data_IF_498983808128
#
_entry.id   IF_498983808128
#
_cell.length_a   1.000
_cell.length_b   1.000
_cell.length_c   1.000
_cell.angle_alpha   90.00
_cell.angle_beta   90.00
_cell.angle_gamma   90.00
#
_symmetry.space_group_name_H-M   'P 1'
#
loop_
_entity.id
_entity.type
_entity.pdbx_description
1 polymer ?
#
# COMPACT_ATOMS: atom_id res chain seq x y z
N UNK A 1 12.11 -3.89 -12.14
CA UNK A 1 11.20 -3.74 -11.28
C UNK A 1 10.43 -4.89 -11.18
N UNK A 2 10.53 -6.04 -11.70
CA UNK A 2 10.35 -7.30 -10.64
C UNK A 2 8.42 -7.24 -9.92
N UNK A 3 8.06 -7.84 -10.09
CA UNK A 3 6.68 -8.40 -9.69
C UNK A 3 6.57 -8.02 -8.35
N UNK A 4 6.14 -7.45 -7.60
CA UNK A 4 5.96 -7.44 -6.47
C UNK A 4 5.05 -9.18 -6.37
N UNK A 5 5.37 -9.98 -5.24
CA UNK A 5 5.11 -11.09 -4.25
C UNK A 5 3.19 -10.74 -4.46
N UNK A 6 2.68 -9.77 -4.14
CA UNK A 6 1.26 -9.57 -3.80
C UNK A 6 0.86 -9.81 -5.15
N UNK A 7 1.02 -9.49 -6.35
CA UNK A 7 0.86 -9.58 -7.94
C UNK A 7 0.94 -10.61 -8.34
N UNK A 8 2.03 -12.14 -7.76
CA UNK A 8 2.12 -13.34 -8.18
C UNK A 8 1.00 -14.00 -7.17
N UNK A 9 1.18 -13.60 -5.94
CA UNK A 9 -0.05 -13.98 -4.82
C UNK A 9 -1.63 -14.06 -5.45
N UNK A 10 -2.07 -12.88 -6.31
CA UNK A 10 -3.21 -12.49 -6.48
C UNK A 10 -3.34 -13.54 -8.05
N UNK A 11 -2.87 -13.56 -8.82
CA UNK A 11 -2.57 -13.94 -9.95
C UNK A 11 -3.58 -15.95 -9.93
N UNK A 12 -2.70 -16.49 -8.41
CA UNK A 12 -3.35 -17.44 -8.31
C UNK A 12 -4.74 -17.43 -7.29
N UNK A 13 -5.16 -16.49 -7.23
CA UNK A 13 -6.39 -16.15 -6.28
C UNK A 13 -6.41 -16.29 -4.76
N UNK A 14 -5.15 -16.48 -4.36
CA UNK A 14 -4.24 -17.27 -2.83
C UNK A 14 -4.70 -16.33 -2.05
N UNK A 15 -5.96 -16.20 -1.53
CA UNK A 15 -6.25 -14.91 -0.93
C UNK A 15 -5.57 -15.24 0.71
N UNK A 16 -5.28 -16.00 0.91
CA UNK A 16 -4.42 -16.24 2.25
C UNK A 16 -3.13 -15.86 2.34
N UNK A 17 -2.60 -15.82 0.91
CA UNK A 17 -1.18 -15.67 1.04
C UNK A 17 -1.05 -14.00 0.86
N UNK A 18 -2.46 -13.30 -0.26
CA UNK A 18 -2.58 -11.97 -0.17
C UNK A 18 -2.82 -11.30 1.15
N UNK A 19 -3.59 -11.85 2.17
CA UNK A 19 -3.48 -11.18 3.25
C UNK A 19 -2.34 -11.02 4.21
N UNK A 20 -1.45 -12.52 4.13
CA UNK A 20 -0.17 -12.26 5.07
C UNK A 20 0.65 -11.47 3.78
N UNK A 21 0.74 -11.10 2.97
CA UNK A 21 1.33 -10.37 2.10
C UNK A 21 0.83 -8.93 2.36
N UNK A 22 -0.30 -8.43 2.47
CA UNK A 22 -0.65 -7.28 2.73
C UNK A 22 0.21 -6.72 4.03
N UNK A 23 -0.20 -7.88 5.39
CA UNK A 23 0.30 -7.46 6.66
C UNK A 23 1.01 -7.60 7.03
N UNK A 24 2.61 -8.18 6.11
CA UNK A 24 3.87 -8.06 5.30
C UNK A 24 4.47 -7.09 5.21
N UNK A 25 3.51 -6.10 4.75
CA UNK A 25 3.82 -4.88 3.88
C UNK A 25 4.25 -4.45 2.65
N UNK A 26 3.41 -4.90 1.59
CA UNK A 26 3.51 -4.79 0.57
C UNK A 26 2.69 -3.31 0.04
N UNK A 27 3.52 -2.91 -0.47
CA UNK A 27 2.54 -1.52 -1.24
C UNK A 27 1.15 -1.75 -2.23
N UNK A 28 0.14 -1.92 -1.39
CA UNK A 28 -1.23 -2.28 -2.20
C UNK A 28 -1.45 -1.62 -3.53
N UNK A 29 -0.84 -0.37 -3.58
CA UNK A 29 -1.19 0.67 -4.57
C UNK A 29 -0.02 0.72 -5.49
N UNK A 30 0.83 -0.38 -5.29
CA UNK A 30 2.12 -0.95 -6.87
C UNK A 30 1.60 -1.31 -8.03
N UNK A 31 1.65 -1.04 -8.66
CA UNK A 31 1.38 -0.97 -10.59
C UNK A 31 3.16 -1.90 -10.99
N UNK A 32 2.44 -3.06 -11.95
CA UNK A 32 2.91 -3.35 -12.99
C UNK A 32 3.55 -2.35 -13.99
N UNK A 33 4.41 -2.10 -14.54
CA UNK A 33 5.00 -1.26 -15.35
C UNK A 33 4.60 -1.84 -16.95
N UNK A 34 4.26 -2.61 -17.15
CA UNK A 34 3.80 -2.66 -18.43
C UNK A 34 2.31 -2.72 -18.94
N UNK A 35 1.71 -2.61 -17.99
CA UNK A 35 0.11 -2.59 -18.09
C UNK A 35 -0.68 -1.59 -16.45
N UNK A 36 0.07 -1.23 -15.81
CA UNK A 36 -0.40 -0.33 -14.77
C UNK A 36 -1.09 -1.00 -13.83
N UNK A 37 -1.39 -2.21 -13.38
CA UNK A 37 -2.26 -2.96 -12.56
C UNK A 37 -1.66 -3.43 -11.82
N UNK A 38 -2.77 -2.63 -10.58
CA UNK A 38 -2.49 -3.69 -8.95
C UNK A 38 -2.94 -4.92 -8.62
N UNK A 39 -2.23 -5.39 -7.95
CA UNK A 39 -2.37 -6.59 -7.83
C UNK A 39 -4.04 -7.21 -7.60
N UNK A 40 -4.54 -6.37 -6.79
CA UNK A 40 -6.10 -6.39 -7.54
C UNK A 40 -7.10 -7.00 -8.81
N UNK A 41 -6.32 -6.03 -9.95
CA UNK A 41 -6.30 -6.04 -11.24
C UNK A 41 -5.89 -7.71 -11.63
N UNK A 42 -4.69 -7.93 -11.35
CA UNK A 42 -4.43 -9.58 -11.42
C UNK A 42 -5.20 -10.62 -11.03
N UNK A 43 -5.99 -10.58 -10.49
CA UNK A 43 -7.34 -11.80 -9.95
C UNK A 43 -7.66 -12.02 -11.17
N UNK A 44 -7.80 -13.42 -11.27
CA UNK A 44 -8.09 -14.21 -12.55
C UNK A 44 -9.37 -14.71 -12.18
N UNK A 45 -10.31 -14.24 -13.49
CA UNK A 45 -11.77 -14.81 -13.27
C UNK A 45 -12.29 -16.36 -13.37
N UNK A 46 -11.32 -16.79 -14.22
CA UNK A 46 -12.25 -18.10 -14.57
C UNK A 46 -11.77 -19.07 -13.55
N UNK A 47 -10.85 -18.85 -12.49
CA UNK A 47 -10.20 -20.06 -11.71
C UNK A 47 -10.71 -19.74 -10.29
N UNK A 48 -10.77 -20.64 -9.19
CA UNK A 48 -11.47 -20.79 -8.24
C UNK A 48 -10.99 -19.79 -7.37
N UNK A 49 -11.76 -18.88 -6.35
CA UNK A 49 -11.35 -18.74 -5.22
C UNK A 49 -11.30 -16.92 -5.83
N UNK A 50 -11.27 -16.41 -6.67
CA UNK A 50 -11.72 -15.04 -7.50
C UNK A 50 -12.38 -14.46 -6.80
N UNK A 51 -13.61 -14.62 -6.58
CA UNK A 51 -14.41 -13.42 -5.60
C UNK A 51 -13.61 -13.25 -4.30
N UNK A 52 -13.36 -13.94 -3.72
CA UNK A 52 -12.57 -14.22 -2.43
C UNK A 52 -11.40 -13.45 -2.52
N UNK A 53 -10.69 -13.30 -3.45
CA UNK A 53 -9.57 -12.71 -3.45
C UNK A 53 -9.74 -11.09 -4.06
N UNK A 54 -10.41 -10.96 -5.31
CA UNK A 54 -10.56 -9.76 -5.72
C UNK A 54 -11.37 -8.75 -4.71
N UNK A 55 -12.19 -9.33 -3.84
CA UNK A 55 -12.99 -8.52 -3.05
C UNK A 55 -12.34 -7.98 -1.91
N UNK A 56 -11.65 -8.64 -1.31
CA UNK A 56 -10.00 -9.08 -0.48
C UNK A 56 -9.58 -7.96 -0.61
N UNK A 57 -8.86 -7.54 -2.02
CA UNK A 57 -7.64 -6.73 -2.54
C UNK A 57 -8.43 -5.34 -2.41
N UNK A 58 -9.66 -5.30 -3.56
CA UNK A 58 -10.12 -4.21 -3.35
C UNK A 58 -10.58 -3.65 -2.07
N UNK A 59 -11.46 -4.68 -0.85
CA UNK A 59 -11.86 -3.86 -0.26
C UNK A 59 -10.86 -3.41 0.62
N UNK A 60 -9.07 -3.99 0.42
CA UNK A 60 -8.12 -2.78 1.22
C UNK A 60 -7.86 -1.91 0.65
N UNK A 61 -8.15 -1.61 -0.88
CA UNK A 61 -7.55 -0.22 -1.71
C UNK A 61 -8.62 0.63 -1.39
N UNK A 62 -10.05 0.61 -0.98
CA UNK A 62 -10.99 1.55 -0.96
C UNK A 62 -10.85 1.65 0.73
N UNK A 63 -10.76 1.04 1.62
CA UNK A 63 -10.45 0.74 3.33
C UNK A 63 -9.23 1.96 3.43
N UNK A 64 -8.40 1.39 2.73
CA UNK A 64 -6.77 1.80 3.20
C UNK A 64 -6.61 3.56 3.53
N UNK A 65 -6.32 4.15 4.27
CA UNK A 65 -6.64 5.64 4.78
C UNK A 65 -8.15 5.86 5.58
N UNK A 66 -8.51 4.80 5.52
CA UNK A 66 -9.54 5.35 6.28
C UNK A 66 -9.92 4.37 7.60
N UNK A 67 -9.98 3.06 7.09
CA UNK A 67 -9.81 2.03 8.07
C UNK A 67 -8.58 2.12 9.65
N UNK A 68 -8.44 1.27 11.12
CA UNK A 68 -7.28 2.08 11.72
C UNK A 68 -7.65 3.59 11.89
N UNK A 69 -8.56 4.16 12.40
CA UNK A 69 -8.47 5.70 12.22
C UNK A 69 -7.86 6.57 11.07
N UNK A 70 -7.59 5.85 9.83
CA UNK A 70 -6.64 6.81 8.64
C UNK A 70 -5.29 6.23 9.02
N UNK A 71 -5.07 5.39 9.99
CA UNK A 71 -3.30 5.38 9.93
C UNK A 71 -2.86 4.17 8.95
N UNK A 72 -1.60 5.07 8.42
CA UNK A 72 -0.92 4.34 7.65
C UNK A 72 0.81 4.37 7.96
N UNK A 73 1.42 3.87 6.91
CA UNK A 73 3.11 3.54 7.11
C UNK A 73 3.55 4.18 6.00
N UNK A 74 4.52 4.50 5.81
CA UNK A 74 5.86 4.91 5.04
C UNK A 74 6.40 3.72 4.43
N UNK A 75 6.32 3.08 3.61
CA UNK A 75 7.37 2.07 3.12
C UNK A 75 9.15 2.01 2.20
N UNK A 76 8.67 3.31 1.79
CA UNK A 76 9.85 4.10 1.02
C UNK A 76 10.41 5.48 2.04
N UNK A 77 11.26 5.75 1.86
CA UNK A 77 11.76 7.53 2.58
C UNK A 77 10.68 8.25 0.71
N UNK A 78 10.28 9.03 1.28
CA UNK A 78 9.90 10.03 0.71
C UNK A 78 10.12 11.82 0.61
N UNK A 79 10.69 12.45 0.06
CA UNK A 79 11.57 13.97 -0.15
C UNK A 79 10.14 14.34 -0.62
N UNK A 80 10.57 15.14 -0.33
CA UNK A 80 9.43 16.90 -0.88
C UNK A 80 9.99 17.26 -2.28
N UNK A 81 8.79 17.76 -3.59
CA UNK A 81 9.22 18.14 -4.80
C UNK A 81 8.63 19.24 -4.81
N UNK A 82 7.32 19.45 -4.11
CA UNK A 82 6.90 20.39 -4.20
C UNK A 82 6.12 21.20 -2.27
N UNK A 83 5.78 22.30 -2.49
CA UNK A 83 5.51 23.16 -1.50
C UNK A 83 4.83 22.56 -0.44
N UNK A 84 3.54 21.90 -1.16
CA UNK A 84 2.03 21.33 -0.26
C UNK A 84 2.66 19.72 -0.04
N UNK A 85 3.51 19.46 -0.32
CA UNK A 85 4.00 17.95 -0.52
C UNK A 85 4.39 17.63 1.26
N UNK A 86 4.50 16.33 1.90
CA UNK A 86 4.93 16.35 3.34
C UNK A 86 6.43 14.92 3.01
N UNK A 87 7.27 15.31 3.45
CA UNK A 87 8.08 14.24 3.36
C UNK A 87 8.11 13.32 4.61
N UNK A 88 8.35 11.82 4.62
CA UNK A 88 8.00 11.04 5.69
C UNK A 88 9.57 9.75 5.12
N UNK A 89 9.99 8.94 6.43
CA UNK A 89 10.72 7.90 6.10
C UNK A 89 10.23 6.45 5.72
N UNK A 90 10.54 5.77 6.02
CA UNK A 90 10.15 4.03 6.15
C UNK A 90 9.82 3.96 7.32
N UNK A 91 8.64 3.47 7.55
CA UNK A 91 8.61 3.24 8.97
C UNK A 91 7.69 4.59 9.62
N UNK A 92 7.94 5.54 9.02
CA UNK A 92 6.94 6.50 9.80
C UNK A 92 5.53 6.26 9.60
N UNK A 93 4.83 6.52 10.80
CA UNK A 93 3.64 6.59 11.03
C UNK A 93 2.79 7.78 10.38
N UNK A 94 1.31 8.00 9.54
CA UNK A 94 0.96 8.69 9.18
C UNK A 94 -0.61 8.89 9.71
N UNK A 95 -1.74 9.47 9.33
CA UNK A 95 -2.53 9.49 9.57
C UNK A 95 -3.24 10.38 8.53
N UNK A 96 -3.79 9.81 7.06
CA UNK A 96 -4.82 10.45 6.27
C UNK A 96 -5.80 11.02 6.84
N UNK A 97 -5.92 12.53 6.39
CA UNK A 97 -7.20 13.41 6.56
C UNK A 97 -8.11 13.36 5.42
N UNK A 98 -7.39 13.63 4.12
CA UNK A 98 -8.55 13.53 2.81
C UNK A 98 -7.79 13.00 1.68
N UNK A 99 -8.21 11.94 1.10
CA UNK A 99 -7.84 10.90 -0.34
C UNK A 99 -8.40 11.09 -1.52
N UNK A 100 -9.17 12.66 -1.46
CA UNK A 100 -10.24 12.99 -3.04
C UNK A 100 -9.71 14.45 -2.90
N UNK A 101 -9.38 14.68 -3.96
CA UNK A 101 -9.88 16.15 -5.10
C UNK A 101 -9.65 15.08 -6.21
N UNK A 102 -10.68 15.34 -7.13
CA UNK A 102 -11.43 14.40 -8.16
C UNK A 102 -10.39 14.08 -9.19
N UNK A 103 -8.97 15.19 -9.20
CA UNK A 103 -8.24 14.94 -10.14
C UNK A 103 -6.91 14.30 -9.82
N UNK A 104 -6.58 14.16 -8.64
CA UNK A 104 -5.57 13.40 -8.10
C UNK A 104 -5.68 12.35 -7.45
N UNK A 105 -6.49 11.30 -8.22
CA UNK A 105 -6.54 9.71 -7.08
C UNK A 105 -5.10 8.87 -6.59
N UNK A 106 -3.81 9.46 -7.32
CA UNK A 106 -2.99 9.15 -6.65
C UNK A 106 -2.27 9.70 -5.33
N UNK A 107 -2.63 11.22 -4.46
CA UNK A 107 -1.85 11.68 -3.90
C UNK A 107 -3.06 12.32 -2.78
N UNK A 108 -2.38 11.62 -1.27
CA UNK A 108 -3.24 11.92 -0.03
C UNK A 108 -2.78 13.00 0.83
N UNK A 109 -3.66 13.68 1.27
CA UNK A 109 -3.41 14.79 2.54
C UNK A 109 -3.21 13.73 3.84
N UNK A 110 -1.99 14.14 4.28
CA UNK A 110 -1.85 12.95 5.47
C UNK A 110 -0.89 14.11 6.25
N UNK A 111 -1.30 13.69 7.67
CA UNK A 111 -0.64 14.62 8.90
C UNK A 111 0.49 13.35 9.47
N UNK A 112 1.57 14.09 9.54
CA UNK A 112 2.71 13.55 10.23
C UNK A 112 3.45 14.04 11.57
N UNK A 113 3.26 14.17 12.47
CA UNK A 113 3.34 14.90 13.72
C UNK A 113 2.69 16.04 13.32
N UNK A 114 3.27 17.26 13.70
CA UNK A 114 3.00 18.65 13.41
C UNK A 114 2.75 19.15 12.04
N UNK A 115 3.15 18.21 11.65
CA UNK A 115 2.82 18.99 9.79
C UNK A 115 2.10 17.91 8.75
N UNK A 116 1.54 18.83 7.95
CA UNK A 116 0.54 17.94 6.89
C UNK A 116 1.11 18.37 5.57
N UNK A 117 0.46 17.68 4.49
CA UNK A 117 0.70 17.87 3.26
C UNK A 117 0.39 16.41 2.72
N UNK A 118 0.32 16.79 1.04
CA UNK A 118 0.24 15.45 0.34
C UNK A 118 1.35 14.77 -0.06
N UNK A 119 1.30 12.91 0.07
CA UNK A 119 1.52 12.14 -0.03
C UNK A 119 1.36 11.16 -1.04
N UNK A 120 2.22 10.75 -1.68
CA UNK A 120 1.79 9.59 -2.75
C UNK A 120 1.28 8.23 -2.00
N UNK A 121 0.94 7.45 -2.64
CA UNK A 121 -0.01 6.62 -2.29
C UNK A 121 0.47 5.33 -2.30
N UNK A 122 1.28 5.07 -3.25
CA UNK A 122 2.53 3.71 -3.84
C UNK A 122 3.12 3.79 -2.45
N UNK A 123 3.24 4.66 -1.96
CA UNK A 123 4.91 4.57 -1.39
C UNK A 123 4.07 3.93 0.24
N UNK A 124 2.79 3.61 0.70
CA UNK A 124 2.11 3.38 2.01
C UNK A 124 2.01 2.27 2.01
N UNK A 125 1.90 1.53 3.16
CA UNK A 125 1.08 0.37 3.57
C UNK A 125 0.20 0.68 4.91
N UNK A 126 -0.72 -0.38 4.75
CA UNK A 126 -1.26 -0.95 6.15
C UNK A 126 -0.52 -1.05 7.56
N UNK A 127 0.94 -1.61 7.65
CA UNK A 127 1.32 -2.25 8.66
C UNK A 127 3.19 -1.75 8.49
N UNK A 128 3.38 -1.68 9.63
CA UNK A 128 5.27 -1.54 9.66
C UNK A 128 5.65 -2.82 9.09
N UNK A 129 6.50 -2.51 8.47
CA UNK A 129 7.44 -3.44 7.61
C UNK A 129 8.07 -4.23 9.34
N UNK A 130 8.43 -5.57 9.56
CA UNK A 130 8.75 -5.93 9.99
C UNK A 130 9.96 -6.59 9.72
N UNK A 131 11.11 -6.00 11.04
CA UNK A 131 12.46 -5.82 10.06
C UNK A 131 12.55 -7.12 10.58
N UNK A 132 13.68 -7.08 9.75
CA UNK A 132 13.95 -8.71 10.15
C UNK A 132 15.18 -9.02 11.23
N UNK A 133 14.63 -9.46 12.31
CA UNK A 133 15.90 -9.61 13.52
C UNK A 133 17.09 -9.95 12.99
N UNK A 134 18.17 -8.74 13.48
CA UNK A 134 19.05 -8.86 13.25
C UNK A 134 19.68 -10.07 13.92
N UNK A 135 20.07 -11.18 13.80
CA UNK A 135 20.87 -12.34 14.71
C UNK A 135 21.85 -11.65 14.46
N UNK A 136 22.37 -11.41 15.19
CA UNK A 136 24.45 -11.13 15.77
C UNK A 136 24.33 -12.21 15.75
N UNK A 137 25.69 -12.46 14.41
CA UNK A 137 26.23 -13.79 14.57
C UNK A 137 27.50 -13.40 15.66
N UNK A 138 27.27 -14.00 16.91
CA UNK A 138 28.30 -13.50 18.31
C UNK A 138 28.86 -15.24 17.85
#
# INVERSE_FOLDING_TARGET
>A
MERIPLHCAASCNNVQVCKFLVESVEAMFAVTHSDMQTAADKCEEMEEGYAQCSQFLYGVQEKMGIMNRGVVYGLWDYEVEAEDELSFREGDCMTILRREDQEETQWWWARCGDKEGYIPRNLLGLYLRIKPRQRSLA
#
